data_IF_559739127430
#
_entry.id   IF_559739127430
#
_cell.length_a   1.000
_cell.length_b   1.000
_cell.length_c   1.000
_cell.angle_alpha   90.00
_cell.angle_beta   90.00
_cell.angle_gamma   90.00
#
_symmetry.space_group_name_H-M   'P 1'
#
loop_
_entity.id
_entity.type
_entity.pdbx_description
1 polymer ?
#
# COMPACT_ATOMS: atom_id res chain seq x y z
N UNK A 1 1.49 7.59 0.14
CA UNK A 1 0.56 7.79 -0.03
C UNK A 1 -0.92 8.21 1.01
N UNK A 2 -0.60 9.74 1.43
CA UNK A 2 -1.83 10.33 2.14
C UNK A 2 -3.28 9.95 1.84
N UNK A 3 -3.95 9.58 2.99
CA UNK A 3 -5.05 9.53 3.36
C UNK A 3 -5.70 10.79 3.01
N UNK A 4 -6.78 10.72 2.54
CA UNK A 4 -7.58 12.15 2.72
C UNK A 4 -8.46 12.53 3.66
N UNK A 5 -8.67 13.28 4.37
CA UNK A 5 -9.66 13.38 5.96
C UNK A 5 -11.13 12.82 5.44
N UNK A 6 -11.54 12.01 6.93
CA UNK A 6 -12.75 11.76 6.72
C UNK A 6 -13.23 10.11 6.21
N UNK A 7 -11.69 9.25 5.86
CA UNK A 7 -11.97 8.40 4.50
C UNK A 7 -12.05 7.10 5.46
N UNK A 8 -11.92 7.27 7.10
CA UNK A 8 -11.62 5.77 7.33
C UNK A 8 -12.43 4.75 7.16
N UNK A 9 -14.03 5.14 7.10
CA UNK A 9 -14.81 3.97 7.05
C UNK A 9 -15.36 3.53 5.47
N UNK A 10 -14.96 4.59 4.53
CA UNK A 10 -14.55 3.84 3.20
C UNK A 10 -13.12 2.97 2.99
N UNK A 11 -12.04 3.74 3.55
CA UNK A 11 -10.88 2.75 3.32
C UNK A 11 -11.15 1.31 4.16
N UNK A 12 -11.83 1.07 5.54
CA UNK A 12 -12.26 -0.22 6.50
C UNK A 12 -13.45 -0.85 4.64
N UNK A 13 -14.28 -0.46 4.30
CA UNK A 13 -15.16 -1.14 3.44
C UNK A 13 -14.41 -1.76 2.34
N UNK A 14 -13.36 -1.27 1.45
CA UNK A 14 -12.92 -1.41 0.60
C UNK A 14 -11.72 -2.14 0.38
N UNK A 15 -11.02 -2.01 1.72
CA UNK A 15 -9.65 -2.99 2.40
C UNK A 15 -9.54 -4.12 1.68
N UNK A 16 -10.57 -5.14 1.76
CA UNK A 16 -10.96 -6.21 0.75
C UNK A 16 -10.56 -6.20 -0.70
N UNK A 17 -10.97 -5.67 -1.14
CA UNK A 17 -10.66 -5.18 -2.58
C UNK A 17 -9.36 -5.06 -2.93
N UNK A 18 -8.89 -3.73 -2.28
CA UNK A 18 -7.47 -3.21 -1.90
C UNK A 18 -7.07 -4.59 -2.10
N UNK A 19 -6.30 -5.32 -1.13
CA UNK A 19 -5.67 -6.34 -0.83
C UNK A 19 -6.47 -7.32 -2.39
N UNK A 20 -7.30 -7.97 -2.68
CA UNK A 20 -7.21 -8.72 -4.15
C UNK A 20 -6.46 -8.18 -5.03
N UNK A 21 -6.42 -6.79 -5.29
CA UNK A 21 -6.22 -6.13 -6.24
C UNK A 21 -4.84 -5.93 -6.57
N UNK A 22 -4.20 -5.96 -5.27
CA UNK A 22 -2.69 -6.54 -4.95
C UNK A 22 -1.83 -7.11 -5.20
N UNK A 23 -2.72 -8.49 -5.07
CA UNK A 23 -1.98 -10.00 -5.41
C UNK A 23 -1.27 -9.97 -6.05
N UNK A 24 -2.06 -9.69 -7.33
CA UNK A 24 -1.52 -10.04 -8.95
C UNK A 24 0.14 -9.01 -8.93
N UNK A 25 0.15 -8.10 -8.27
CA UNK A 25 1.34 -7.04 -8.74
C UNK A 25 2.45 -7.63 -7.52
N UNK A 26 1.93 -8.56 -6.48
CA UNK A 26 3.24 -8.98 -5.49
C UNK A 26 3.53 -10.35 -5.99
N UNK A 27 2.50 -11.27 -6.81
CA UNK A 27 3.02 -11.97 -7.36
C UNK A 27 4.05 -12.04 -8.34
N UNK A 28 3.63 -10.94 -9.22
CA UNK A 28 4.48 -10.14 -10.40
C UNK A 28 6.24 -9.93 -9.98
N UNK A 29 5.65 -9.46 -8.11
CA UNK A 29 7.24 -8.33 -8.05
C UNK A 29 7.26 -7.24 -8.10
N UNK A 30 5.78 -6.30 -8.81
CA UNK A 30 5.48 -4.83 -9.55
C UNK A 30 5.42 -4.39 -8.12
N UNK A 31 4.40 -5.43 -6.91
CA UNK A 31 4.51 -4.46 -5.35
C UNK A 31 5.71 -5.46 -4.34
N UNK A 32 6.78 -4.96 -4.03
CA UNK A 32 8.15 -5.58 -3.75
C UNK A 32 7.62 -5.52 -1.82
N UNK A 33 6.91 -4.33 -1.50
CA UNK A 33 6.70 -4.39 -0.06
C UNK A 33 5.81 -3.25 -0.05
N UNK A 34 5.18 -3.25 1.45
CA UNK A 34 4.20 -2.18 1.72
C UNK A 34 3.48 -2.37 2.83
N UNK A 35 2.55 -1.34 3.16
CA UNK A 35 2.26 -1.03 4.56
C UNK A 35 1.24 -0.12 4.67
N UNK A 36 0.44 0.21 6.15
CA UNK A 36 -0.19 0.95 6.32
C UNK A 36 0.55 2.30 7.40
N UNK A 37 0.56 3.46 7.22
CA UNK A 37 1.27 4.29 7.67
C UNK A 37 -0.05 4.74 8.86
N UNK A 38 0.32 4.90 9.94
CA UNK A 38 -0.27 4.95 11.27
C UNK A 38 -0.21 6.15 12.07
N UNK A 39 -1.53 6.69 12.67
CA UNK A 39 -0.98 8.13 13.82
C UNK A 39 0.02 8.13 14.49
N UNK A 40 -0.41 7.10 15.22
CA UNK A 40 0.31 6.51 16.40
C UNK A 40 0.69 5.04 15.99
N UNK A 41 1.64 4.22 17.28
CA UNK A 41 1.23 2.99 17.27
C UNK A 41 0.45 2.13 17.74
N UNK A 42 -0.35 1.48 16.22
CA UNK A 42 -1.20 0.45 16.76
C UNK A 42 -1.60 -0.58 18.20
N UNK A 43 -2.50 -0.17 19.06
CA UNK A 43 -2.44 -0.93 20.13
C UNK A 43 -3.80 -1.90 19.87
N UNK A 44 -3.46 -3.17 20.70
CA UNK A 44 -4.68 -4.43 19.98
C UNK A 44 -5.59 -4.19 20.56
N UNK A 45 -6.85 -4.67 20.40
CA UNK A 45 -8.10 -4.31 20.59
C UNK A 45 -8.48 -3.05 20.83
N UNK A 46 -7.75 -1.94 19.84
CA UNK A 46 -8.11 -0.31 19.80
C UNK A 46 -8.44 -0.46 18.41
N UNK A 47 -9.22 0.83 17.58
CA UNK A 47 -9.32 1.45 16.72
C UNK A 47 -7.62 1.43 15.92
N UNK A 48 -7.09 1.39 14.87
CA UNK A 48 -5.78 1.71 14.31
C UNK A 48 -6.37 2.93 13.95
N UNK A 49 -5.34 4.24 13.54
CA UNK A 49 -6.01 5.38 12.91
C UNK A 49 -4.81 5.58 11.99
N UNK A 50 -5.41 5.62 11.00
CA UNK A 50 -4.55 5.50 9.63
C UNK A 50 -4.58 6.57 9.18
N UNK A 51 -3.23 7.29 8.64
CA UNK A 51 -3.19 8.23 7.86
C UNK A 51 -2.46 7.87 6.38
N UNK A 52 -2.60 6.73 5.71
CA UNK A 52 -1.66 6.09 4.46
C UNK A 52 -1.21 5.14 4.19
N UNK A 53 -0.51 5.02 2.76
CA UNK A 53 0.42 3.70 2.63
C UNK A 53 1.62 4.21 2.51
N UNK A 54 2.44 3.46 2.32
CA UNK A 54 4.14 3.07 1.72
C UNK A 54 3.34 2.03 1.14
N UNK A 55 3.94 2.15 -0.15
CA UNK A 55 4.25 1.04 -0.66
C UNK A 55 5.55 1.31 -2.25
N UNK A 56 6.50 0.19 -2.10
CA UNK A 56 7.56 -0.02 -2.69
C UNK A 56 7.16 -0.34 -3.81
N UNK A 57 7.27 0.14 -5.39
CA UNK A 57 7.09 -0.49 -6.32
C UNK A 57 8.42 -0.43 -7.65
N UNK A 58 8.27 -2.58 -7.96
CA UNK A 58 9.11 -2.21 -9.32
C UNK A 58 8.13 -1.80 -10.30
N UNK A 59 8.79 -0.95 -10.81
CA UNK A 59 8.71 -0.36 -12.77
C UNK A 59 9.54 0.27 -13.83
N UNK A 60 9.41 0.44 -14.80
CA UNK A 60 10.48 0.93 -16.01
C UNK A 60 10.24 2.25 -15.61
N UNK A 61 9.41 2.71 -15.51
CA UNK A 61 9.41 4.40 -15.10
C UNK A 61 8.17 5.00 -14.51
N UNK A 62 8.23 6.22 -13.76
CA UNK A 62 7.32 6.79 -13.20
C UNK A 62 5.43 6.61 -13.78
N UNK A 63 5.32 6.56 -14.97
CA UNK A 63 4.57 6.84 -15.07
C UNK A 63 3.41 5.28 -15.51
N UNK A 64 4.70 4.31 -15.31
CA UNK A 64 3.90 2.82 -14.94
C UNK A 64 3.03 3.01 -13.69
N UNK A 65 4.18 2.76 -12.47
CA UNK A 65 3.92 3.14 -11.14
C UNK A 65 2.78 4.16 -11.39
N UNK A 66 3.10 5.32 -11.30
CA UNK A 66 1.33 6.16 -10.86
C UNK A 66 0.00 5.49 -12.03
N UNK A 67 0.16 4.40 -13.38
CA UNK A 67 -0.84 4.11 -13.38
C UNK A 67 -1.55 2.78 -12.47
N UNK A 68 -0.35 2.11 -11.98
CA UNK A 68 -0.64 1.16 -11.04
C UNK A 68 -1.06 1.96 -9.60
N UNK A 69 -0.92 3.03 -9.58
CA UNK A 69 -1.48 3.98 -8.22
C UNK A 69 -3.24 3.90 -8.42
N UNK A 70 -2.86 4.64 -9.73
CA UNK A 70 -4.74 5.52 -9.51
C UNK A 70 -5.35 4.37 -10.03
N UNK A 71 -5.26 3.11 -10.38
CA UNK A 71 -5.76 2.38 -10.12
C UNK A 71 -6.36 1.23 -9.40
N UNK A 72 -5.95 1.76 -8.14
CA UNK A 72 -6.20 1.23 -6.66
C UNK A 72 -7.46 1.13 -6.46
N UNK A 73 -7.86 0.45 -5.76
CA UNK A 73 -9.35 0.68 -5.11
C UNK A 73 -9.63 1.72 -4.56
N UNK A 74 -8.16 2.14 -3.68
CA UNK A 74 -8.20 3.17 -2.50
C UNK A 74 -7.82 4.75 -3.15
N UNK A 75 -6.98 4.32 -4.20
CA UNK A 75 -7.63 5.39 -5.48
C UNK A 75 -8.80 5.99 -6.31
N UNK A 76 -9.44 5.23 -6.55
CA UNK A 76 -10.63 5.22 -7.51
C UNK A 76 -11.72 5.25 -6.71
N UNK A 77 -11.79 4.60 -5.38
CA UNK A 77 -12.85 5.41 -3.83
C UNK A 77 -12.73 6.70 -3.15
N UNK A 78 -11.48 7.49 -3.62
CA UNK A 78 -11.26 8.99 -2.91
C UNK A 78 -10.27 8.50 -1.10
N UNK A 79 -10.08 7.21 -1.34
CA UNK A 79 -9.10 7.29 -0.27
C UNK A 79 -7.95 8.04 -0.26
N UNK A 80 -6.92 7.76 -0.92
CA UNK A 80 -5.69 8.35 -1.14
C UNK A 80 -5.76 9.79 -1.82
N UNK A 81 -5.06 10.68 -1.03
CA UNK A 81 -4.84 12.27 -1.63
C UNK A 81 -3.63 11.64 -2.81
N UNK A 82 -4.15 11.57 -4.11
CA UNK A 82 -2.84 11.53 -5.07
C UNK A 82 -2.27 12.73 -5.34
N UNK A 83 -2.70 13.73 -5.15
CA UNK A 83 -2.12 15.33 -5.12
C UNK A 83 -1.15 15.54 -4.11
N UNK A 84 -1.41 15.03 -3.04
CA UNK A 84 -0.02 14.91 -2.01
C UNK A 84 0.52 13.67 -2.11
N UNK A 85 0.29 12.80 -3.11
CA UNK A 85 0.90 11.53 -3.41
C UNK A 85 2.71 12.12 -3.85
N UNK A 86 3.70 11.34 -3.17
CA UNK A 86 5.06 11.46 -3.51
C UNK A 86 5.23 10.36 -3.84
N UNK A 87 5.96 10.41 -4.58
CA UNK A 87 6.36 9.19 -5.70
C UNK A 87 8.38 9.53 -5.83
N UNK A 88 8.76 8.91 -5.76
CA UNK A 88 10.30 9.03 -5.43
C UNK A 88 11.10 7.92 -6.11
N UNK A 89 11.86 8.02 -7.12
CA UNK A 89 12.67 6.70 -7.32
C UNK A 89 13.80 6.26 -5.97
N UNK A 90 13.83 5.04 -6.01
CA UNK A 90 15.03 4.78 -5.26
C UNK A 90 15.98 3.94 -5.46
N UNK A 91 17.01 3.39 -5.05
CA UNK A 91 17.95 2.32 -4.92
C UNK A 91 17.47 1.55 -4.28
N UNK A 92 17.22 0.08 -3.80
CA UNK A 92 17.27 -0.25 -2.62
C UNK A 92 18.62 -1.44 -2.45
N UNK A 93 19.15 -1.21 -0.82
CA UNK A 93 20.54 -2.12 -1.42
C UNK A 93 20.35 -3.44 -0.78
N UNK A 94 19.52 -3.44 -0.13
CA UNK A 94 18.46 -4.78 0.58
C UNK A 94 17.35 -5.16 -0.81
N UNK A 95 17.44 -6.57 -1.21
CA UNK A 95 16.51 -6.88 -2.17
C UNK A 95 14.91 -6.91 -0.96
N UNK A 96 13.74 -6.01 -1.28
CA UNK A 96 12.77 -6.54 -1.11
C UNK A 96 12.78 -7.91 0.14
N UNK A 97 12.23 -8.33 1.35
CA UNK A 97 11.91 -9.62 1.16
C UNK A 97 11.31 -10.65 0.47
N UNK A 98 12.06 -11.67 -0.59
CA UNK A 98 11.49 -12.94 -1.03
C UNK A 98 10.76 -13.39 0.23
N UNK A 99 9.48 -13.60 -0.17
CA UNK A 99 8.70 -14.32 0.94
C UNK A 99 9.37 -15.46 1.72
N UNK A 100 10.05 -15.51 2.99
CA UNK A 100 10.31 -16.55 3.15
C UNK A 100 9.33 -17.31 3.25
N UNK A 101 9.56 -18.47 2.72
CA UNK A 101 8.44 -19.72 3.14
C UNK A 101 8.65 -19.60 4.85
N UNK A 102 7.08 -19.44 5.58
CA UNK A 102 6.64 -19.35 6.63
C UNK A 102 5.44 -20.22 6.42
N UNK A 103 5.63 -21.64 5.21
CA UNK A 103 5.11 -22.48 6.24
C UNK A 103 5.97 -23.45 6.91
N UNK A 104 6.01 -22.85 8.01
CA UNK A 104 5.68 -23.89 9.48
C UNK A 104 5.86 -23.14 10.72
N UNK A 105 4.93 -23.59 11.64
CA UNK A 105 5.11 -23.60 13.46
C UNK A 105 4.16 -22.48 14.08
N UNK A 106 3.20 -22.41 14.51
CA UNK A 106 2.00 -22.89 15.64
C UNK A 106 1.47 -21.59 16.00
#
# INVERSE_FOLDING_TARGET
MPDRPNVLEIRKKVKVVHYEGIKPLIASGKLAAGGAIFEKHPVEGQSALFKGSVVVYTGEDIAEVRKIIENDIYATSGVWDLEKTQVIPVCSHYPPALSLETDKVH
#
